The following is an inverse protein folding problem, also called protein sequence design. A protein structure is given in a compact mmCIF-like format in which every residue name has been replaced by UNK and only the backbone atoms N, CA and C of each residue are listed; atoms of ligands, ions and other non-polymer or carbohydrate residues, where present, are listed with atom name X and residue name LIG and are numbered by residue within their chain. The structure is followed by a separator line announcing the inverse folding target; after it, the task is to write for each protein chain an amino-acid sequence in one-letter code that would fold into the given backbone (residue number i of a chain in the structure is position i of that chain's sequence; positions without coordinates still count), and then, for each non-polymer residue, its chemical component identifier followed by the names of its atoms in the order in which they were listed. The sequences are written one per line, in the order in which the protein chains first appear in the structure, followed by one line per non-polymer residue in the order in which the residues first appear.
data_IF_035147262315
#
_entry.id   IF_035147262315
#
_cell.length_a   1.000
_cell.length_b   1.000
_cell.length_c   1.000
_cell.angle_alpha   90.00
_cell.angle_beta   90.00
_cell.angle_gamma   90.00
#
_symmetry.space_group_name_H-M   'P 1'
#
loop_
_entity.id
_entity.type
_entity.pdbx_description
1 polymer ?
#
# COMPACT_ATOMS: atom_id res chain seq x y z
N UNK A 1 17.33 14.55 1.82
CA UNK A 1 17.69 16.25 1.11
C UNK A 1 16.79 16.30 -0.47
N UNK A 2 15.74 17.16 0.39
CA UNK A 2 15.07 17.41 -0.75
C UNK A 2 16.08 18.53 -1.99
N UNK A 3 16.19 17.66 -2.93
CA UNK A 3 16.98 18.55 -4.31
C UNK A 3 15.70 19.65 -4.41
N UNK A 4 15.63 20.84 -4.08
CA UNK A 4 14.97 22.15 -4.56
C UNK A 4 15.66 22.17 -6.19
N UNK A 5 15.09 21.60 -7.08
CA UNK A 5 15.34 22.51 -8.50
C UNK A 5 14.84 23.97 -8.43
N UNK A 6 16.21 24.19 -8.76
CA UNK A 6 16.10 26.18 -8.78
C UNK A 6 15.42 26.34 -10.11
N UNK A 7 13.71 26.40 -9.93
CA UNK A 7 13.70 26.93 -11.22
C UNK A 7 14.43 28.23 -11.62
N UNK A 8 15.22 28.15 -13.06
CA UNK A 8 15.56 29.76 -13.06
C UNK A 8 14.49 29.56 -14.16
N UNK A 9 14.06 30.66 -14.03
CA UNK A 9 12.83 31.81 -14.84
C UNK A 9 13.94 32.50 -15.49
N UNK A 10 14.85 32.51 -16.61
CA UNK A 10 15.27 33.46 -17.15
C UNK A 10 13.95 34.42 -17.59
N UNK A 11 14.46 35.76 -16.79
CA UNK A 11 13.44 37.20 -17.25
C UNK A 11 12.90 37.37 -18.05
N UNK A 12 11.95 36.83 -18.56
CA UNK A 12 11.15 37.13 -19.75
C UNK A 12 10.86 38.66 -19.97
N UNK A 13 11.82 39.23 -20.53
CA UNK A 13 11.25 40.53 -21.05
C UNK A 13 10.14 40.85 -22.36
N UNK A 14 8.94 41.22 -21.41
CA UNK A 14 7.47 41.69 -22.54
C UNK A 14 6.20 40.50 -21.93
N UNK A 15 5.51 40.86 -22.69
CA UNK A 15 3.83 41.12 -22.28
C UNK A 15 3.98 39.56 -23.21
N UNK A 16 4.29 38.42 -22.07
CA UNK A 16 4.06 37.28 -23.04
C UNK A 16 2.69 36.98 -22.20
N UNK A 17 1.80 35.71 -22.79
CA UNK A 17 0.65 35.67 -22.46
C UNK A 17 0.98 34.24 -21.98
N UNK A 18 1.09 34.07 -20.87
CA UNK A 18 1.25 32.70 -20.18
C UNK A 18 -0.21 31.62 -19.72
N UNK A 19 -0.25 30.21 -21.14
CA UNK A 19 -1.17 29.48 -20.93
C UNK A 19 -0.79 28.43 -19.89
N UNK A 20 -1.98 28.01 -19.01
CA UNK A 20 -1.26 26.55 -18.47
C UNK A 20 -2.08 25.47 -19.24
N UNK A 21 -0.66 24.43 -19.30
CA UNK A 21 -1.50 22.80 -19.74
C UNK A 21 -2.69 22.60 -18.92
N UNK A 22 -3.34 22.24 -19.49
CA UNK A 22 -5.29 21.37 -18.67
C UNK A 22 -5.04 20.34 -19.37
N UNK A 23 -5.33 19.05 -18.34
CA UNK A 23 -6.10 17.82 -18.67
C UNK A 23 -7.40 18.38 -19.01
N UNK A 24 -8.00 17.61 -20.18
CA UNK A 24 -9.23 16.81 -20.94
C UNK A 24 -9.99 16.25 -20.12
N UNK A 25 -11.19 16.50 -19.95
CA UNK A 25 -12.11 15.34 -18.94
C UNK A 25 -12.12 13.98 -19.66
N UNK A 26 -12.26 13.94 -21.09
CA UNK A 26 -11.60 12.62 -21.75
C UNK A 26 -10.35 12.05 -21.79
N UNK A 27 -9.53 12.68 -21.26
CA UNK A 27 -8.08 12.01 -21.17
C UNK A 27 -7.98 11.48 -19.46
N UNK A 28 -8.74 11.16 -18.68
CA UNK A 28 -8.59 11.06 -17.13
C UNK A 28 -8.30 9.36 -17.60
N UNK A 29 -9.28 8.68 -17.90
CA UNK A 29 -9.03 7.62 -18.16
C UNK A 29 -7.44 7.20 -18.23
N UNK A 30 -7.32 7.39 -19.50
CA UNK A 30 -5.64 7.07 -20.17
C UNK A 30 -4.58 7.31 -19.63
N UNK A 31 -4.44 8.78 -18.72
CA UNK A 31 -3.89 9.38 -17.50
C UNK A 31 -3.71 8.04 -16.20
N UNK A 32 -5.00 7.79 -15.66
CA UNK A 32 -5.00 6.49 -14.64
C UNK A 32 -4.17 6.22 -15.33
N UNK A 33 -4.89 5.29 -15.96
CA UNK A 33 -4.15 3.96 -16.93
C UNK A 33 -2.71 3.69 -16.78
N UNK A 34 -2.30 5.01 -17.29
CA UNK A 34 -0.77 5.41 -17.67
C UNK A 34 -0.14 5.24 -15.83
N UNK A 35 -0.75 5.93 -15.22
CA UNK A 35 -0.19 5.84 -13.93
C UNK A 35 -0.38 4.28 -13.12
N UNK A 36 -1.46 3.72 -13.68
CA UNK A 36 -1.06 2.14 -13.19
C UNK A 36 -0.03 1.03 -13.70
N UNK A 37 0.09 1.16 -14.98
CA UNK A 37 0.91 0.71 -15.69
C UNK A 37 2.11 0.64 -15.71
N UNK A 38 2.42 2.50 -14.84
CA UNK A 38 4.19 2.13 -14.02
C UNK A 38 4.19 1.10 -13.36
N UNK A 39 3.25 0.35 -12.58
CA UNK A 39 3.72 -0.44 -11.35
C UNK A 39 4.16 -1.72 -12.49
N UNK A 40 5.83 -1.94 -12.31
CA UNK A 40 6.62 -2.94 -12.70
C UNK A 40 6.47 -4.46 -12.00
N UNK A 41 5.85 -4.35 -11.15
CA UNK A 41 4.98 -5.78 -10.39
C UNK A 41 4.23 -5.40 -9.38
N UNK A 42 2.53 -5.76 -9.92
CA UNK A 42 1.57 -5.10 -9.78
C UNK A 42 1.48 -5.87 -8.49
N UNK A 43 1.68 -7.19 -7.92
CA UNK A 43 1.03 -7.94 -6.84
C UNK A 43 2.04 -7.47 -5.77
N UNK A 44 3.03 -7.26 -6.22
CA UNK A 44 4.13 -6.88 -5.06
C UNK A 44 3.54 -5.17 -4.91
N UNK A 45 3.21 -4.45 -5.72
CA UNK A 45 2.82 -3.15 -5.11
C UNK A 45 1.53 -3.04 -4.46
N UNK A 46 0.71 -4.25 -5.15
CA UNK A 46 -0.92 -4.29 -4.40
C UNK A 46 -0.31 -4.42 -2.45
N UNK A 47 0.14 -5.57 -2.50
CA UNK A 47 0.73 -6.24 -0.93
C UNK A 47 1.07 -5.16 -0.17
N UNK A 48 2.34 -4.35 -0.86
CA UNK A 48 2.88 -2.99 -0.31
C UNK A 48 2.12 -2.25 0.21
N UNK A 49 1.19 -1.69 -0.79
CA UNK A 49 0.97 0.02 -0.89
C UNK A 49 -0.89 -0.44 0.31
N UNK A 50 -1.71 -1.16 -0.16
CA UNK A 50 -2.75 -1.73 0.98
C UNK A 50 -2.34 -2.04 2.47
N UNK A 51 -1.04 -2.87 2.27
CA UNK A 51 -0.45 -2.93 3.76
C UNK A 51 0.05 -1.76 4.08
N UNK A 52 0.53 -1.36 3.62
CA UNK A 52 1.06 0.17 4.05
C UNK A 52 -0.04 1.09 5.05
N UNK A 53 -1.54 1.16 4.22
CA UNK A 53 -2.43 1.67 4.20
C UNK A 53 -2.97 0.71 5.74
N UNK A 54 -3.14 -0.21 5.63
CA UNK A 54 -3.64 -0.87 7.15
C UNK A 54 -2.97 -0.01 8.31
N UNK A 55 -1.68 -0.49 8.06
CA UNK A 55 -0.68 0.26 9.15
C UNK A 55 -0.69 1.84 9.50
N UNK A 56 -1.22 2.79 8.89
CA UNK A 56 -1.27 4.13 8.78
C UNK A 56 -2.72 4.05 9.30
N UNK A 57 -3.79 3.47 8.89
CA UNK A 57 -4.84 3.58 9.63
C UNK A 57 -5.02 3.07 11.68
N UNK A 58 -4.18 1.96 11.08
CA UNK A 58 -4.09 1.55 12.64
C UNK A 58 -3.10 2.76 13.65
N UNK A 59 -1.93 3.33 12.65
CA UNK A 59 -1.49 4.20 13.60
C UNK A 59 -2.35 5.65 13.97
N UNK A 60 -2.99 5.89 12.77
CA UNK A 60 -3.86 7.15 13.09
C UNK A 60 -4.67 6.72 14.45
N UNK A 61 -5.26 5.51 14.72
CA UNK A 61 -5.96 5.05 15.64
C UNK A 61 -5.18 5.23 16.70
N UNK A 62 -3.81 4.88 17.24
CA UNK A 62 -3.22 4.71 17.79
C UNK A 62 -2.77 6.06 18.54
N UNK A 63 -2.05 6.82 17.62
CA UNK A 63 -2.16 8.30 18.12
C UNK A 63 -3.09 9.11 18.73
N UNK A 64 -3.93 9.02 17.96
CA UNK A 64 -5.73 9.85 18.32
C UNK A 64 -5.99 9.00 19.77
N UNK A 65 -6.07 7.58 20.60
CA UNK A 65 -6.07 6.71 21.83
C UNK A 65 -5.40 7.78 22.56
N UNK A 66 -3.89 7.68 22.40
CA UNK A 66 -2.69 8.29 22.81
C UNK A 66 -2.92 9.89 23.18
N UNK A 67 -3.56 10.46 21.94
CA UNK A 67 -3.88 11.77 22.50
C UNK A 67 -3.11 13.05 21.96
N UNK A 68 -1.97 12.06 21.03
CA UNK A 68 -1.28 12.70 20.49
C UNK A 68 -1.57 13.77 19.07
N UNK A 69 -2.14 13.04 18.38
CA UNK A 69 -3.46 13.72 17.31
C UNK A 69 -5.01 13.88 17.71
N UNK A 70 -5.38 14.95 17.36
CA UNK A 70 -6.95 15.03 18.25
C UNK A 70 -7.70 14.27 17.17
N UNK A 71 -8.67 13.89 18.20
CA UNK A 71 -10.31 13.30 17.78
C UNK A 71 -10.69 14.46 17.20
N UNK A 72 -11.43 13.91 15.63
CA UNK A 72 -12.08 14.87 14.96
C UNK A 72 -13.65 14.23 14.95
N UNK A 73 -14.50 15.27 14.67
CA UNK A 73 -16.27 15.12 14.70
C UNK A 73 -16.27 14.05 14.63
N UNK A 74 -15.84 13.88 13.17
CA UNK A 74 -16.26 12.46 12.66
C UNK A 74 -15.56 11.32 13.29
N UNK A 75 -14.79 11.27 13.96
CA UNK A 75 -14.26 9.78 15.15
C UNK A 75 -15.19 9.95 16.41
N UNK A 76 -15.56 8.70 16.84
CA UNK A 76 -16.30 8.01 17.81
C UNK A 76 -15.06 6.85 18.21
N UNK A 77 -14.64 7.10 19.57
CA UNK A 77 -13.47 6.07 19.99
C UNK A 77 -14.51 4.67 20.75
N UNK A 78 -15.71 4.95 20.65
CA UNK A 78 -16.17 3.80 21.48
C UNK A 78 -15.89 3.10 20.48
N UNK A 79 -16.12 2.77 18.87
CA UNK A 79 -15.81 1.98 17.94
C UNK A 79 -14.62 1.68 17.44
N UNK A 80 -13.15 2.51 18.19
CA UNK A 80 -12.06 1.81 18.02
C UNK A 80 -11.27 0.54 18.31
N UNK A 81 -10.67 -0.14 17.84
CA UNK A 81 -10.18 -1.96 18.18
C UNK A 81 -9.31 -1.22 19.22
N UNK A 82 -9.00 -2.13 20.36
CA UNK A 82 -7.90 -2.28 21.39
C UNK A 82 -6.67 -2.36 20.58
N UNK A 83 -5.92 -1.16 20.59
CA UNK A 83 -4.51 -1.67 20.36
C UNK A 83 -3.60 -2.54 20.04
N UNK A 84 -3.61 -3.68 20.70
CA UNK A 84 -3.41 -4.64 20.46
C UNK A 84 -4.05 -5.72 19.49
N UNK A 85 -5.32 -5.12 18.97
CA UNK A 85 -5.14 -5.90 17.64
C UNK A 85 -4.45 -5.32 16.58
N UNK A 86 -4.42 -6.19 15.27
CA UNK A 86 -3.27 -6.06 14.52
C UNK A 86 -3.94 -5.94 13.53
N UNK A 87 -3.00 -5.52 12.17
CA UNK A 87 -4.03 -5.31 10.76
C UNK A 87 -3.57 -7.53 10.36
N UNK A 88 -4.64 -7.27 9.32
CA UNK A 88 -4.22 -8.75 8.69
C UNK A 88 -4.57 -8.50 7.37
N UNK A 89 -3.46 -9.91 6.79
CA UNK A 89 -3.91 -10.45 4.84
C UNK A 89 -4.65 -11.80 5.61
N UNK A 90 -5.51 -12.17 4.89
CA UNK A 90 -6.25 -13.36 4.80
C UNK A 90 -6.50 -13.98 3.19
N UNK A 91 -6.42 -15.30 3.00
CA UNK A 91 -6.44 -16.18 2.11
C UNK A 91 -7.82 -16.67 1.84
N UNK A 92 -9.33 -16.29 1.14
CA UNK A 92 -10.41 -17.13 1.38
C UNK A 92 -10.10 -17.94 -0.24
N UNK A 93 -10.89 -19.26 -0.44
CA UNK A 93 -10.79 -19.91 -1.11
C UNK A 93 -12.36 -19.62 -2.35
N UNK A 94 -13.43 -18.85 -1.24
CA UNK A 94 -14.49 -18.33 -1.29
C UNK A 94 -15.20 -17.31 -0.71
N UNK A 95 -15.09 -16.12 -1.29
CA UNK A 95 -16.21 -15.09 -0.57
C UNK A 95 -17.61 -15.46 -1.30
N UNK A 96 -18.29 -15.61 0.02
CA UNK A 96 -19.38 -15.72 -0.38
C UNK A 96 -20.37 -14.89 -0.19
N UNK A 97 -20.06 -13.69 0.41
CA UNK A 97 -20.59 -11.93 0.61
C UNK A 97 -20.45 -11.54 -0.49
N UNK A 98 -19.69 -11.81 -1.48
CA UNK A 98 -19.52 -11.10 -2.87
C UNK A 98 -19.53 -12.09 -4.10
N UNK A 99 -19.74 -12.63 -4.02
CA UNK A 99 -20.08 -13.85 -5.12
C UNK A 99 -19.10 -14.03 -5.88
N UNK A 100 -17.55 -13.83 -5.18
CA UNK A 100 -16.31 -13.89 -6.19
C UNK A 100 -15.77 -15.25 -5.94
N UNK A 101 -14.80 -15.57 -6.82
CA UNK A 101 -14.15 -16.57 -5.98
C UNK A 101 -12.77 -16.59 -4.90
N UNK A 102 -11.66 -17.22 -5.38
CA UNK A 102 -10.71 -17.53 -4.40
C UNK A 102 -10.32 -15.50 -3.76
N UNK A 103 -10.24 -14.97 -3.19
CA UNK A 103 -9.63 -13.51 -2.88
C UNK A 103 -8.21 -13.39 -2.36
N UNK A 104 -7.68 -12.54 -2.01
CA UNK A 104 -6.78 -12.12 -0.90
C UNK A 104 -7.63 -11.23 -0.25
N UNK A 105 -7.72 -10.88 0.80
CA UNK A 105 -8.40 -9.81 1.44
C UNK A 105 -7.18 -8.83 2.60
N UNK A 106 -7.13 -7.72 2.61
CA UNK A 106 -6.23 -6.70 3.37
C UNK A 106 -7.47 -5.66 3.98
N UNK A 107 -7.13 -6.38 5.86
CA UNK A 107 -7.86 -6.21 7.10
C UNK A 107 -7.41 -4.88 7.68
N UNK A 108 -7.52 -3.74 8.21
CA UNK A 108 -7.39 -2.68 8.74
C UNK A 108 -8.61 -3.43 10.11
N UNK A 109 -8.29 -2.33 11.24
CA UNK A 109 -8.61 -2.23 12.71
C UNK A 109 -8.57 -0.68 13.17
N UNK A 110 -8.44 -0.22 12.02
CA UNK A 110 -7.61 1.57 12.49
C UNK A 110 -9.16 2.46 12.83
N UNK A 111 -9.17 3.71 12.74
CA UNK A 111 -10.25 4.33 12.57
C UNK A 111 -11.53 3.79 11.71
N UNK A 112 -11.28 2.74 11.05
CA UNK A 112 -12.49 2.98 9.91
C UNK A 112 -12.39 4.08 8.48
N UNK A 113 -13.56 4.06 8.07
CA UNK A 113 -13.41 5.12 6.79
C UNK A 113 -14.91 5.05 6.70
N UNK A 114 -15.71 7.03 6.71
CA UNK A 114 -16.66 7.12 6.26
C UNK A 114 -16.90 7.20 5.23
N UNK A 115 -18.41 7.20 5.12
CA UNK A 115 -19.21 7.22 3.37
C UNK A 115 -17.62 8.27 2.92
N UNK A 116 -17.53 9.44 3.19
CA UNK A 116 -16.81 10.46 2.35
C UNK A 116 -15.63 10.47 2.02
N UNK A 117 -14.84 9.81 3.40
CA UNK A 117 -13.53 9.66 3.14
C UNK A 117 -13.46 8.26 2.32
N UNK A 118 -14.20 7.15 2.33
CA UNK A 118 -14.12 6.19 1.04
C UNK A 118 -13.80 7.04 -0.13
N UNK A 119 -14.70 7.94 -0.55
CA UNK A 119 -15.33 8.54 -1.95
C UNK A 119 -13.93 9.59 -2.13
N UNK A 120 -13.16 10.15 -1.08
CA UNK A 120 -12.11 11.03 -1.21
C UNK A 120 -10.93 10.20 -1.77
N UNK A 121 -10.97 9.18 -0.86
CA UNK A 121 -9.52 8.29 -1.09
C UNK A 121 -9.88 7.42 -2.04
N UNK A 122 -10.75 6.82 -3.05
CA UNK A 122 -10.97 6.22 -4.11
C UNK A 122 -11.17 6.90 -5.19
N UNK A 123 -11.94 7.95 -5.37
CA UNK A 123 -12.09 8.46 -6.18
C UNK A 123 -11.28 9.37 -6.90
N UNK A 124 -10.64 10.27 -5.57
CA UNK A 124 -9.79 11.50 -6.20
C UNK A 124 -8.11 10.80 -6.65
N UNK A 125 -7.81 10.90 -7.81
CA UNK A 125 -6.12 10.78 -7.69
C UNK A 125 -5.18 12.33 -7.89
N UNK A 126 -3.98 11.45 -7.56
CA UNK A 126 -3.27 12.38 -6.85
C UNK A 126 -3.30 13.69 -5.54
N UNK A 127 -4.44 13.13 -5.03
CA UNK A 127 -4.76 13.71 -3.55
C UNK A 127 -4.29 12.81 -2.49
N UNK A 128 -3.18 13.44 -1.86
CA UNK A 128 -2.66 12.26 -0.77
C UNK A 128 -3.17 13.55 0.74
N UNK A 129 -3.77 13.13 1.30
CA UNK A 129 -3.79 13.64 2.70
C UNK A 129 -2.44 13.82 3.63
N UNK A 130 -1.56 12.91 2.72
CA UNK A 130 -0.13 12.71 3.58
C UNK A 130 0.77 13.12 2.71
N UNK A 131 0.37 14.05 2.06
CA UNK A 131 2.08 14.80 1.96
C UNK A 131 2.43 15.74 2.02
N UNK A 132 2.27 16.37 3.45
CA UNK A 132 2.78 16.71 4.33
C UNK A 132 2.98 16.63 5.82
N UNK A 133 2.71 14.94 5.57
CA UNK A 133 3.49 14.54 6.85
C UNK A 133 4.37 13.29 7.19
N UNK A 134 5.35 13.48 6.73
CA UNK A 134 6.87 12.46 6.53
C UNK A 134 6.52 11.40 7.69
N UNK A 135 6.01 11.30 8.38
CA UNK A 135 5.11 10.36 8.92
C UNK A 135 4.37 8.71 8.28
N UNK A 136 4.16 8.97 7.06
CA UNK A 136 3.06 7.72 6.89
C UNK A 136 3.60 7.93 5.31
N UNK A 137 3.60 6.45 5.32
CA UNK A 137 4.24 5.33 3.98
C UNK A 137 3.53 5.81 2.37
N UNK A 138 3.04 5.94 2.17
CA UNK A 138 1.70 6.48 1.01
C UNK A 138 1.81 7.88 0.79
N UNK A 139 2.78 8.50 0.22
CA UNK A 139 2.59 9.60 -0.74
C UNK A 139 1.62 10.27 -1.56
N UNK A 140 1.57 9.05 -2.52
CA UNK A 140 1.16 10.26 -3.92
C UNK A 140 -0.36 9.86 -4.45
N UNK A 141 -1.19 9.23 -3.15
CA UNK A 141 -2.34 9.55 -3.43
C UNK A 141 -2.80 8.27 -4.89
N UNK A 142 -1.98 7.39 -5.34
CA UNK A 142 -2.36 6.58 -6.29
C UNK A 142 -2.08 5.07 -5.49
N UNK A 143 -1.60 5.10 -4.63
CA UNK A 143 -1.39 3.47 -3.54
C UNK A 143 -2.81 2.78 -2.98
N UNK A 144 -3.87 3.06 -2.88
CA UNK A 144 -5.19 2.87 -2.37
C UNK A 144 -5.96 2.54 -4.25
N UNK A 145 -5.26 3.12 -5.28
CA UNK A 145 -6.19 2.34 -6.90
C UNK A 145 -4.67 1.16 -7.30
N UNK A 146 -3.67 0.94 -6.40
CA UNK A 146 -2.60 -0.50 -7.14
C UNK A 146 -3.58 -1.66 -7.37
N UNK A 147 -4.48 -2.05 -6.72
CA UNK A 147 -5.38 -3.50 -7.24
C UNK A 147 -5.75 -3.33 -8.77
N UNK A 148 -5.95 -2.21 -9.32
CA UNK A 148 -6.14 -1.89 -10.57
C UNK A 148 -4.76 -2.55 -11.60
N UNK A 149 -3.36 -2.36 -11.24
CA UNK A 149 -2.77 -3.04 -11.93
C UNK A 149 -2.85 -4.28 -12.21
N UNK A 150 -3.64 -4.79 -11.20
CA UNK A 150 -3.60 -6.35 -11.45
C UNK A 150 -4.93 -7.03 -12.13
N UNK A 151 -6.07 -5.95 -11.14
CA UNK A 151 -7.54 -6.75 -11.46
C UNK A 151 -8.31 -5.09 -12.18
N UNK A 152 -9.33 -6.04 -12.96
CA UNK A 152 -10.15 -5.01 -13.30
C UNK A 152 -11.58 -4.16 -12.63
N UNK A 153 -11.37 -5.35 -11.04
CA UNK A 153 -12.30 -5.21 -10.03
C UNK A 153 -12.04 -5.71 -9.15
N UNK A 154 -12.14 -4.91 -7.86
CA UNK A 154 -12.08 -4.85 -6.21
C UNK A 154 -12.71 -4.23 -5.38
N UNK A 155 -12.73 -4.95 -4.28
CA UNK A 155 -14.00 -4.50 -3.80
C UNK A 155 -13.41 -3.97 -2.22
N UNK A 156 -14.09 -2.80 -1.83
CA UNK A 156 -14.15 -2.06 -0.05
C UNK A 156 -15.10 -2.54 0.71
N UNK A 157 -14.58 -2.78 1.50
CA UNK A 157 -15.91 -3.09 2.96
C UNK A 157 -15.49 -2.01 4.04
N UNK A 158 -16.53 -1.22 4.56
CA UNK A 158 -15.76 -0.08 5.67
C UNK A 158 -17.13 -0.25 6.66
N UNK A 159 -15.95 -0.14 8.06
CA UNK A 159 -17.43 -0.29 9.29
C UNK A 159 -16.57 1.04 9.87
N UNK A 160 -17.71 1.82 10.11
CA UNK A 160 -17.33 3.14 10.57
C UNK A 160 -18.49 3.85 11.86
N UNK A 161 -18.04 3.94 12.86
CA UNK A 161 -19.18 4.08 13.85
C UNK A 161 -20.53 4.29 13.93
N UNK A 162 -20.64 2.64 14.04
CA UNK A 162 -21.66 1.32 13.82
C UNK A 162 -22.35 1.46 12.49
N UNK A 163 -22.16 2.11 11.46
CA UNK A 163 -22.17 2.00 10.09
C UNK A 163 -21.70 1.00 8.93
N UNK A 164 -22.01 0.29 8.17
CA UNK A 164 -21.46 -0.29 7.37
C UNK A 164 -21.75 -0.27 5.68
N UNK A 165 -20.19 -0.44 5.25
CA UNK A 165 -20.26 0.29 3.47
C UNK A 165 -19.40 -1.02 2.98
N UNK A 166 -20.50 -1.64 1.75
CA UNK A 166 -19.76 -1.98 0.51
C UNK A 166 -19.64 -1.41 -1.13
N UNK A 167 -18.69 -1.15 -1.50
CA UNK A 167 -17.69 -0.95 -2.41
C UNK A 167 -18.08 -2.04 -3.48
N UNK A 168 -18.16 -1.30 -4.73
CA UNK A 168 -17.38 -2.49 -6.24
C UNK A 168 -16.58 -1.08 -6.68
N UNK A 169 -15.23 -1.34 -7.05
CA UNK A 169 -14.53 -0.58 -7.70
C UNK A 169 -13.93 -1.26 -9.09
N UNK A 170 -14.59 -0.51 -10.25
CA UNK A 170 -14.22 -1.60 -11.59
C UNK A 170 -13.43 -0.71 -12.53
N UNK A 171 -12.82 -1.35 -13.38
CA UNK A 171 -12.83 -0.40 -14.55
C UNK A 171 -13.80 -0.39 -15.91
N UNK A 172 -14.32 0.56 -16.32
CA UNK A 172 -15.27 0.56 -17.23
C UNK A 172 -14.81 0.83 -18.83
N UNK A 173 -15.36 0.86 -19.76
CA UNK A 173 -15.26 1.28 -21.02
C UNK A 173 -13.98 2.97 -21.10
N UNK A 174 -14.69 3.72 -20.49
CA UNK A 174 -14.11 5.00 -20.46
C UNK A 174 -13.99 5.58 -19.38
N UNK A 175 -13.94 5.06 -17.94
CA UNK A 175 -13.28 5.15 -16.88
C UNK A 175 -13.29 4.64 -15.66
N UNK A 176 -12.75 4.64 -14.26
CA UNK A 176 -12.58 4.26 -13.31
C UNK A 176 -14.17 4.76 -12.58
N UNK A 177 -15.14 3.27 -11.89
CA UNK A 177 -16.31 3.66 -11.48
C UNK A 177 -16.11 3.10 -10.15
N UNK A 178 -16.96 3.12 -9.08
CA UNK A 178 -16.89 3.41 -7.84
C UNK A 178 -18.54 3.02 -7.33
N UNK A 179 -19.18 1.95 -7.15
CA UNK A 179 -20.27 1.67 -6.84
C UNK A 179 -20.50 1.23 -5.38
N UNK A 180 -21.65 1.78 -4.41
CA UNK A 180 -22.49 1.67 -3.39
C UNK A 180 -23.41 0.13 -3.26
N UNK A 181 -22.29 -0.38 -2.99
CA UNK A 181 -23.32 -1.68 -3.10
C UNK A 181 -24.28 -1.96 -2.34
N UNK A 182 -23.88 -1.88 -0.69
CA UNK A 182 -24.53 -1.85 0.35
C UNK A 182 -24.75 -1.04 1.24
N UNK A 183 -25.17 0.01 2.15
CA UNK A 183 -24.94 0.65 3.23
C UNK A 183 -26.35 -0.03 4.31
N UNK A 184 -25.91 -0.16 5.35
CA UNK A 184 -26.56 -0.32 6.88
C UNK A 184 -25.42 -0.08 8.11
N UNK A 185 -26.41 -0.88 9.09
CA UNK A 185 -25.92 -0.09 10.71
C UNK A 185 -25.22 -1.65 11.10
N UNK A 186 -24.19 -1.23 11.83
CA UNK A 186 -23.37 -2.24 12.83
C UNK A 186 -23.41 -2.62 14.30
N UNK A 187 -23.31 -3.32 14.83
CA UNK A 187 -22.19 -3.62 16.18
C UNK A 187 -21.05 -4.06 15.96
N UNK A 188 -20.44 -3.85 14.84
CA UNK A 188 -19.02 -3.77 14.97
C UNK A 188 -17.94 -2.95 14.91
N UNK A 189 -16.78 -3.08 15.21
CA UNK A 189 -16.25 -1.95 15.56
C UNK A 189 -15.13 -1.56 14.31
N UNK A 190 -14.58 -0.41 14.39
CA UNK A 190 -14.47 0.13 12.82
C UNK A 190 -13.30 -0.54 12.36
N UNK A 191 -13.64 -1.02 10.95
CA UNK A 191 -12.61 -1.63 9.82
C UNK A 191 -12.50 -1.16 8.68
N UNK A 192 -11.46 -1.57 7.82
CA UNK A 192 -11.96 -1.40 6.18
C UNK A 192 -11.21 -2.35 5.95
N UNK A 193 -11.77 -3.27 4.96
CA UNK A 193 -10.97 -4.74 4.56
C UNK A 193 -10.96 -3.93 2.97
N UNK A 194 -9.91 -4.39 2.16
CA UNK A 194 -9.45 -4.18 0.56
C UNK A 194 -9.95 -5.69 0.12
N UNK A 195 -10.53 -6.52 -0.69
CA UNK A 195 -11.09 -7.46 -1.10
C UNK A 195 -10.39 -7.91 -2.63
N UNK A 196 -9.71 -8.64 -2.90
CA UNK A 196 -9.20 -8.42 -4.62
C UNK A 196 -8.87 -10.26 -4.73
N UNK A 197 -10.18 -10.34 -6.01
CA UNK A 197 -10.14 -11.48 -6.32
C UNK A 197 -9.22 -11.67 -7.18
N UNK A 198 -9.01 -12.91 -7.15
CA UNK A 198 -7.88 -13.40 -8.33
C UNK A 198 -8.67 -13.77 -9.43
N UNK A 199 -7.82 -13.95 -10.55
CA UNK A 199 -8.26 -14.51 -11.84
C UNK A 199 -8.12 -16.14 -11.84
N UNK A 200 -9.87 -17.01 -11.85
CA UNK A 200 -10.36 -17.82 -11.44
C UNK A 200 -9.44 -18.92 -12.58
N UNK A 201 -8.88 -18.44 -13.71
CA UNK A 201 -7.94 -19.75 -14.76
C UNK A 201 -6.44 -19.81 -14.03
N UNK A 202 -6.04 -18.54 -13.40
CA UNK A 202 -4.71 -18.72 -13.04
C UNK A 202 -4.50 -18.58 -11.30
N UNK A 203 -5.48 -18.51 -11.09
CA UNK A 203 -5.28 -18.74 -9.40
C UNK A 203 -4.51 -19.31 -8.65
N UNK A 204 -4.50 -20.45 -9.01
CA UNK A 204 -2.98 -21.13 -8.55
C UNK A 204 -1.98 -20.64 -8.23
N UNK A 205 -1.58 -19.96 -9.51
CA UNK A 205 -0.46 -19.16 -9.83
C UNK A 205 -0.42 -18.31 -9.10
N UNK A 206 -1.63 -17.17 -8.78
CA UNK A 206 -1.55 -16.04 -8.44
C UNK A 206 -1.50 -16.14 -6.76
N UNK A 207 -1.92 -16.97 -6.69
CA UNK A 207 -1.81 -17.55 -5.08
C UNK A 207 -0.21 -17.20 -4.70
N UNK A 208 0.28 -18.20 -5.43
CA UNK A 208 1.98 -18.04 -5.05
C UNK A 208 2.55 -17.23 -5.06
N UNK A 209 2.28 -15.90 -6.43
CA UNK A 209 2.84 -15.04 -6.64
C UNK A 209 2.29 -14.33 -5.29
N UNK A 210 1.75 -14.04 -5.10
CA UNK A 210 1.02 -13.05 -3.55
C UNK A 210 1.52 -13.66 -2.57
N UNK A 211 1.48 -14.97 -2.21
CA UNK A 211 2.47 -15.32 -1.10
C UNK A 211 4.20 -15.33 -1.39
N UNK A 212 4.53 -15.03 -2.16
CA UNK A 212 6.03 -14.59 -2.95
C UNK A 212 6.24 -13.22 -2.39
N UNK A 213 5.47 -11.81 -3.31
CA UNK A 213 5.44 -10.89 -2.67
C UNK A 213 5.32 -10.26 -1.48
N UNK A 214 4.39 -11.60 -0.63
CA UNK A 214 3.97 -10.86 0.97
C UNK A 214 5.47 -11.39 1.22
N UNK A 215 6.17 -12.29 1.52
CA UNK A 215 7.83 -12.83 1.26
C UNK A 215 8.31 -11.56 1.83
N UNK A 216 8.65 -11.21 0.41
CA UNK A 216 9.38 -9.97 -0.33
C UNK A 216 9.26 -8.56 0.40
N UNK A 217 8.13 -8.00 0.54
CA UNK A 217 7.75 -6.92 0.75
C UNK A 217 7.27 -6.43 2.18
N UNK A 218 6.67 -7.69 2.56
CA UNK A 218 6.49 -7.76 4.31
C UNK A 218 7.43 -8.27 5.30
N UNK A 219 8.46 -8.75 5.03
CA UNK A 219 9.39 -9.54 5.92
C UNK A 219 9.55 -8.63 7.45
N UNK A 220 9.35 -7.16 7.18
CA UNK A 220 9.75 -6.42 8.77
C UNK A 220 9.03 -5.87 9.04
N UNK A 221 7.96 -6.09 8.48
CA UNK A 221 6.39 -6.14 9.48
C UNK A 221 6.05 -6.69 10.41
N UNK A 222 6.27 -6.49 11.77
CA UNK A 222 6.11 -7.69 12.93
C UNK A 222 4.79 -7.68 13.14
N UNK A 223 4.03 -6.62 12.98
CA UNK A 223 2.27 -6.35 13.97
C UNK A 223 1.77 -7.17 12.81
N UNK A 224 2.04 -8.06 11.85
CA UNK A 224 0.89 -8.67 10.75
C UNK A 224 0.68 -9.90 11.45
N UNK A 225 -0.83 -10.08 11.22
CA UNK A 225 -1.34 -11.30 10.74
C UNK A 225 -1.68 -12.14 10.14
N UNK A 226 -1.46 -13.63 9.70
CA UNK A 226 -1.71 -14.42 8.58
C UNK A 226 -3.05 -15.11 8.49
N UNK A 227 -3.97 -15.21 8.28
CA UNK A 227 -5.03 -15.93 7.91
C UNK A 227 -4.98 -16.50 6.56
N UNK A 228 -5.05 -18.62 6.98
CA UNK A 228 -4.76 -19.38 5.48
C UNK A 228 -4.12 -18.81 4.63
N UNK A 229 -2.95 -17.77 4.60
CA UNK A 229 -2.09 -17.41 3.69
C UNK A 229 -1.33 -18.71 3.34
N UNK A 230 -0.80 -19.42 4.14
CA UNK A 230 0.14 -20.82 3.99
C UNK A 230 -0.83 -21.34 3.63
N UNK A 231 -1.75 -21.81 3.72
CA UNK A 231 -2.97 -23.08 3.15
C UNK A 231 -2.84 -23.18 1.82
N UNK A 232 -3.01 -21.61 1.37
CA UNK A 232 -3.87 -21.81 0.13
C UNK A 232 -2.44 -21.59 -1.47
N UNK A 233 -1.65 -21.42 -0.74
CA UNK A 233 -0.01 -21.45 -1.40
C UNK A 233 0.89 -22.73 -1.35
N UNK A 234 0.76 -23.96 -0.21
CA UNK A 234 1.99 -24.72 0.22
C UNK A 234 3.39 -23.91 0.17
N UNK A 235 3.59 -22.70 0.90
CA UNK A 235 4.87 -21.87 1.24
C UNK A 235 3.95 -21.45 2.50
N UNK A 236 5.33 -21.82 3.45
CA UNK A 236 5.13 -21.06 4.15
C UNK A 236 5.72 -19.61 4.29
N UNK A 237 5.60 -18.26 5.24
CA UNK A 237 5.83 -17.21 5.57
C UNK A 237 6.62 -17.17 6.42
N UNK A 238 7.38 -16.15 5.63
CA UNK A 238 9.14 -15.75 6.41
C UNK A 238 9.04 -14.62 6.78
N UNK A 239 9.45 -14.50 8.41
CA UNK A 239 9.83 -13.12 8.67
C UNK A 239 11.55 -13.43 9.12
N UNK A 240 11.37 -11.85 9.12
CA UNK A 240 13.14 -11.61 9.34
C UNK A 240 14.14 -12.23 10.57
N UNK A 241 14.83 -12.19 10.06
CA UNK A 241 15.62 -12.72 12.14
C UNK A 241 16.46 -11.39 12.00
N UNK A 242 16.13 -10.86 12.65
CA UNK A 242 17.23 -9.85 12.81
C UNK A 242 18.61 -9.96 13.49
N UNK A 243 19.42 -10.06 12.71
CA UNK A 243 20.86 -10.43 13.96
C UNK A 243 21.43 -9.25 14.33
N UNK A 244 21.11 -8.02 13.35
CA UNK A 244 21.78 -6.74 14.51
C UNK A 244 20.71 -5.52 13.56
N UNK A 245 20.41 -4.70 14.61
CA UNK A 245 19.91 -3.36 14.39
C UNK A 245 20.39 -2.39 14.99
N UNK A 246 20.28 -0.83 14.14
CA UNK A 246 20.34 -0.15 14.56
C UNK A 246 19.35 1.18 14.06
N UNK A 247 20.12 2.64 14.05
CA UNK A 247 19.42 3.62 13.73
C UNK A 247 19.24 3.43 11.48
N UNK A 248 20.09 3.19 11.26
CA UNK A 248 20.66 3.42 9.64
C UNK A 248 20.67 1.89 9.11
N UNK A 249 20.48 0.93 10.11
CA UNK A 249 21.08 -0.39 9.26
C UNK A 249 20.28 -1.54 10.02
N UNK A 250 20.26 -2.60 9.21
CA UNK A 250 19.05 -3.91 9.60
C UNK A 250 20.35 -4.93 8.93
N UNK A 251 20.69 -6.05 9.62
CA UNK A 251 21.30 -7.48 9.03
C UNK A 251 20.96 -8.26 9.28
N UNK A 252 20.45 -9.42 8.44
CA UNK A 252 19.38 -10.64 8.14
C UNK A 252 20.05 -11.61 7.63
N UNK A 253 20.73 -12.23 8.61
CA UNK A 253 22.09 -13.34 8.03
C UNK A 253 21.09 -14.70 7.64
N UNK A 254 19.61 -14.80 8.29
CA UNK A 254 19.11 -16.26 7.68
C UNK A 254 18.54 -16.21 6.12
N UNK A 255 18.94 -14.85 5.62
CA UNK A 255 18.45 -14.81 4.17
C UNK A 255 19.75 -15.40 3.45
N UNK A 256 20.58 -15.22 3.97
CA UNK A 256 21.92 -15.93 2.85
C UNK A 256 21.79 -17.38 2.32
N UNK A 257 21.13 -18.30 2.78
CA UNK A 257 21.07 -19.69 3.07
C UNK A 257 19.61 -19.92 2.07
N UNK A 258 18.96 -19.73 1.64
CA UNK A 258 17.31 -19.75 1.41
C UNK A 258 17.31 -19.39 -0.65
N UNK A 259 18.27 -18.56 -0.68
CA UNK A 259 17.86 -17.07 -2.41
C UNK A 259 19.15 -17.62 -2.61
N UNK A 260 20.42 -17.64 -2.48
CA UNK A 260 21.53 -16.53 -2.80
C UNK A 260 21.70 -15.33 -2.86
N UNK A 261 21.19 -14.85 -2.44
CA UNK A 261 20.59 -13.28 -2.56
C UNK A 261 21.45 -12.15 -1.90
N UNK A 262 22.71 -11.94 -2.11
CA UNK A 262 22.80 -11.12 -0.96
C UNK A 262 22.62 -9.92 -1.74
N UNK A 263 21.86 -9.30 -1.15
CA UNK A 263 21.16 -8.21 -1.88
C UNK A 263 21.24 -7.33 -0.49
N UNK A 264 22.17 -6.25 -0.87
CA UNK A 264 21.47 -4.50 -0.36
C UNK A 264 20.55 -4.13 -0.72
N UNK A 265 19.21 -3.85 0.07
CA UNK A 265 18.34 -2.74 0.03
C UNK A 265 17.84 -1.94 0.41
N UNK A 266 17.08 -1.21 0.44
CA UNK A 266 16.57 0.04 1.00
C UNK A 266 15.45 -0.33 1.89
N UNK A 267 15.20 -0.22 2.92
CA UNK A 267 13.83 -0.17 3.89
C UNK A 267 13.48 1.55 4.42
N UNK A 268 12.15 1.63 3.61
CA UNK A 268 11.87 3.39 3.85
C UNK A 268 10.66 2.78 5.13
N UNK A 269 10.29 3.11 6.23
CA UNK A 269 9.46 2.79 6.92
C UNK A 269 9.79 1.27 7.84
N UNK A 270 9.04 0.46 7.07
CA UNK A 270 8.78 -1.08 7.24
C UNK A 270 8.83 -1.85 5.78
N UNK A 271 8.94 -1.08 4.57
CA UNK A 271 8.70 -1.69 3.39
C UNK A 271 10.30 -1.82 2.89
N UNK A 272 10.49 -2.80 2.16
CA UNK A 272 11.94 -3.46 1.42
C UNK A 272 11.72 -2.84 -0.06
N UNK A 273 12.51 -1.99 0.10
CA UNK A 273 13.06 -1.77 -1.80
C UNK A 273 14.02 -2.33 -2.27
N UNK A 274 14.29 -3.39 -3.44
CA UNK A 274 15.35 -3.74 -3.58
C UNK A 274 16.28 -2.54 -3.97
N UNK A 275 17.67 -2.41 -4.35
CA UNK A 275 18.53 -1.99 -4.95
C UNK A 275 19.07 -2.50 -6.06
N UNK A 276 18.91 -1.55 -7.01
CA UNK A 276 19.53 -1.92 -8.64
C UNK A 276 21.16 -2.08 -8.74
N UNK A 277 21.55 -3.40 -8.67
CA UNK A 277 23.42 -3.02 -8.62
C UNK A 277 24.24 -2.58 -9.58
N UNK A 278 23.16 -2.12 -10.56
CA UNK A 278 23.78 -1.90 -11.90
C UNK A 278 23.73 -0.22 -11.81
N UNK A 279 23.29 0.63 -10.86
CA UNK A 279 23.20 1.69 -10.16
C UNK A 279 24.82 2.00 -9.48
N UNK A 280 26.17 1.41 -9.32
CA UNK A 280 26.91 1.05 -8.62
C UNK A 280 28.10 0.87 -9.55
N UNK A 281 29.12 1.92 -9.34
CA UNK A 281 30.52 1.47 -10.18
C UNK A 281 31.37 0.16 -10.04
N UNK A 282 31.57 -0.87 -11.40
CA UNK A 282 32.23 -2.05 -10.82
C UNK A 282 33.11 -2.09 -9.78
N UNK A 283 33.07 -3.01 -8.88
CA UNK A 283 34.42 -3.16 -7.50
C UNK A 283 33.88 -2.63 -6.41
N UNK A 284 32.62 -2.69 -5.85
CA UNK A 284 31.93 -2.29 -4.70
C UNK A 284 31.84 -3.18 -3.99
N UNK A 285 31.18 -3.98 -4.90
CA UNK A 285 30.49 -5.32 -4.78
C UNK A 285 30.68 -6.65 -4.84
N UNK A 286 32.21 -6.70 -5.09
CA UNK A 286 32.51 -8.13 -5.33
C UNK A 286 33.38 -8.70 -4.00
N UNK A 287 32.09 -9.43 -3.95
CA UNK A 287 33.10 -10.97 -2.12
C UNK A 287 32.34 -10.43 -1.20
N UNK A 288 31.59 -11.50 -0.35
CA UNK A 288 31.21 -11.97 0.05
C UNK A 288 30.09 -10.55 1.19
N UNK A 289 29.25 -9.99 0.31
CA UNK A 289 28.14 -9.22 0.90
C UNK A 289 27.29 -9.99 2.27
N UNK A 290 27.27 -9.45 3.33
CA UNK A 290 26.18 -9.69 4.33
C UNK A 290 24.84 -8.86 3.89
N UNK A 291 23.79 -9.99 3.65
CA UNK A 291 22.66 -9.38 3.00
C UNK A 291 21.94 -8.11 4.61
N UNK A 292 21.86 -6.94 3.84
CA UNK A 292 21.40 -5.48 4.75
C UNK A 292 20.66 -4.88 4.06
N UNK A 293 20.00 -4.15 5.44
CA UNK A 293 18.41 -3.08 4.99
C UNK A 293 19.28 -1.78 5.32
N UNK A 294 19.40 -1.06 4.58
CA UNK A 294 19.45 0.61 4.70
C UNK A 294 18.52 1.17 5.07
N UNK A 295 18.24 1.77 6.15
CA UNK A 295 17.09 2.51 7.19
C UNK A 295 16.93 3.79 6.70
N UNK A 296 15.61 4.32 6.13
CA UNK A 296 15.50 5.62 6.04
C UNK A 296 14.10 5.87 6.40
N UNK A 297 14.10 7.06 6.89
CA UNK A 297 12.73 7.64 7.62
C UNK A 297 11.97 7.86 6.00
N UNK A 298 10.77 7.89 6.37
CA UNK A 298 9.34 8.22 5.36
C UNK A 298 9.84 9.83 5.05
N UNK A 299 9.65 9.84 3.69
CA UNK A 299 9.86 11.27 2.99
C UNK A 299 11.77 11.81 3.12
N UNK A 300 12.68 10.96 3.32
CA UNK A 300 13.98 11.01 3.16
C UNK A 300 14.41 10.75 1.77
N UNK A 301 13.84 9.60 1.11
CA UNK A 301 13.89 9.56 -0.36
C UNK A 301 13.01 9.85 -1.12
N UNK A 302 12.69 9.93 -2.25
CA UNK A 302 11.86 10.51 -2.95
C UNK A 302 11.99 8.99 -3.44
N UNK A 303 10.96 8.02 -3.85
CA UNK A 303 10.28 7.08 -4.35
C UNK A 303 9.98 7.38 -5.52
N UNK A 304 10.45 6.47 -6.39
CA UNK A 304 9.89 6.52 -7.61
C UNK A 304 8.30 5.67 -7.38
N UNK A 305 6.75 5.68 -8.14
CA UNK A 305 5.65 4.36 -8.15
C UNK A 305 6.19 3.73 -9.05
N UNK A 306 6.77 3.40 -10.10
CA UNK A 306 6.85 2.68 -10.68
C UNK A 306 8.02 1.17 -10.18
N UNK A 307 8.51 1.40 -8.22
CA UNK A 307 9.41 0.25 -8.71
C UNK A 307 8.67 -0.30 -7.47
#
# INVERSE_FOLDING_TARGET
MKLEREHVVDEIIGDVKTNKFKIGEDSMGIIIDSLINLYSDPIGSIVREVTSNCYDAHREKDLKVAGTIPITDEDDPKWFHPTSKKPQIEFQEENVLLGVGNAFLFRDFGVGLSKKRVEEIYTLFGNSTKRDDNNQIGGFGIGAKSPFSYTDTFYIMSKHNGKTFSYMLYRGNDAFHMDLLTEGVTTELNSTEVIIPLDEKESYRDIKRFIKAINNQLMYFEDLQFINVEEGGGRKLKKATIDYEDQDLLIDLSQQHEYNVKEVHLIVGRVRYPLNHSMFEDGLWERDEIPCGIKFDVGELDLVPSR
#
